data_IF_687342340493
#
_entry.id   IF_687342340493
#
_cell.length_a   1.000
_cell.length_b   1.000
_cell.length_c   1.000
_cell.angle_alpha   90.00
_cell.angle_beta   90.00
_cell.angle_gamma   90.00
#
_symmetry.space_group_name_H-M   'P 1'
#
loop_
_entity.id
_entity.type
_entity.pdbx_description
1 polymer ?
#
# COMPACT_ATOMS: atom_id res chain seq x y z
N UNK A 1 47.46 18.15 -12.23
CA UNK A 1 46.35 17.39 -11.87
C UNK A 1 46.16 16.72 -10.30
N UNK A 2 45.87 17.27 -9.27
CA UNK A 2 46.00 16.77 -7.92
C UNK A 2 45.98 15.22 -7.32
N UNK A 3 47.01 14.57 -7.34
CA UNK A 3 47.17 13.12 -6.69
C UNK A 3 45.69 13.24 -5.43
N UNK A 4 45.36 13.89 -4.70
CA UNK A 4 44.44 13.83 -3.48
C UNK A 4 43.07 13.52 -3.99
N UNK A 5 42.83 14.45 -5.26
CA UNK A 5 41.53 14.43 -5.89
C UNK A 5 41.27 13.28 -6.71
N UNK A 6 42.02 12.32 -6.93
CA UNK A 6 42.03 11.16 -7.77
C UNK A 6 41.70 10.23 -6.58
N UNK A 7 42.49 10.40 -5.93
CA UNK A 7 41.95 9.63 -4.50
C UNK A 7 40.52 9.06 -3.61
N UNK A 8 40.07 10.33 -3.53
CA UNK A 8 38.77 10.95 -3.42
C UNK A 8 37.98 10.26 -3.50
N UNK A 9 37.76 10.29 -4.99
CA UNK A 9 36.69 9.92 -6.59
C UNK A 9 36.59 8.14 -6.03
N UNK A 10 37.83 7.47 -6.19
CA UNK A 10 37.84 6.02 -5.90
C UNK A 10 37.33 5.41 -4.82
N UNK A 11 37.71 6.39 -3.59
CA UNK A 11 36.52 6.00 -2.52
C UNK A 11 35.32 5.85 -2.45
N UNK A 12 34.49 6.92 -3.17
CA UNK A 12 33.62 7.16 -3.24
C UNK A 12 32.67 6.26 -3.85
N UNK A 13 33.62 5.42 -4.45
CA UNK A 13 32.75 4.16 -6.18
C UNK A 13 33.13 2.69 -4.99
N UNK A 14 33.92 2.80 -4.27
CA UNK A 14 34.09 2.09 -3.28
C UNK A 14 32.91 1.28 -2.39
N UNK A 15 32.09 2.72 -1.81
CA UNK A 15 31.12 2.43 -1.35
C UNK A 15 30.02 2.07 -1.63
N UNK A 16 29.49 3.04 -3.02
CA UNK A 16 28.31 2.53 -3.91
C UNK A 16 27.97 0.91 -3.53
N UNK A 17 28.87 -0.25 -3.72
CA UNK A 17 28.67 -1.82 -3.67
C UNK A 17 28.25 -2.14 -2.15
N UNK A 18 28.77 -1.34 -1.20
CA UNK A 18 27.80 -1.70 -0.01
C UNK A 18 26.65 -1.21 0.42
N UNK A 19 26.23 -0.07 -0.26
CA UNK A 19 25.20 0.54 -0.29
C UNK A 19 24.46 0.11 -1.30
N UNK A 20 24.22 -0.59 -2.35
CA UNK A 20 23.33 -1.74 -3.09
C UNK A 20 22.94 -2.72 -2.50
N UNK A 21 24.22 -3.39 -1.90
CA UNK A 21 23.87 -4.75 -1.12
C UNK A 21 23.13 -4.54 -0.10
N UNK A 22 23.26 -3.47 0.93
CA UNK A 22 22.06 -3.23 1.89
C UNK A 22 20.78 -2.47 1.25
N UNK A 23 20.68 -2.29 0.55
CA UNK A 23 19.30 -1.64 -0.50
C UNK A 23 18.86 -2.67 -0.86
N UNK A 24 19.64 -3.61 -1.22
CA UNK A 24 18.82 -5.26 -1.64
C UNK A 24 18.33 -6.15 -0.92
N UNK A 25 18.61 -6.00 0.44
CA UNK A 25 17.83 -6.31 1.48
C UNK A 25 16.87 -5.75 1.91
N UNK A 26 16.83 -4.12 2.04
CA UNK A 26 15.83 -3.40 1.99
C UNK A 26 14.20 -3.62 0.91
N UNK A 27 14.73 -3.57 0.04
CA UNK A 27 14.54 -4.39 -1.30
C UNK A 27 13.37 -5.54 -0.89
N UNK A 28 14.18 -6.43 -0.59
CA UNK A 28 13.74 -7.99 -0.32
C UNK A 28 12.45 -8.06 0.75
N UNK A 29 12.95 -7.06 2.02
CA UNK A 29 12.16 -6.57 3.27
C UNK A 29 10.19 -5.82 2.01
N UNK A 30 10.52 -5.05 1.40
CA UNK A 30 9.72 -3.77 1.22
C UNK A 30 8.72 -5.20 0.16
N UNK A 31 9.21 -6.07 -0.08
CA UNK A 31 8.95 -6.86 -1.47
C UNK A 31 7.90 -7.97 -0.29
N UNK A 32 8.60 -8.84 0.33
CA UNK A 32 7.83 -9.56 1.27
C UNK A 32 6.43 -8.77 1.77
N UNK A 33 6.74 -7.55 2.70
CA UNK A 33 5.51 -6.79 3.29
C UNK A 33 4.35 -6.32 2.11
N UNK A 34 5.03 -5.74 0.53
CA UNK A 34 4.04 -5.77 -0.05
C UNK A 34 2.89 -6.52 -0.77
N UNK A 35 3.36 -8.05 -0.71
CA UNK A 35 3.22 -9.38 -1.32
C UNK A 35 1.99 -9.58 0.02
N UNK A 36 2.24 -9.64 1.25
CA UNK A 36 1.43 -9.91 2.51
C UNK A 36 0.56 -8.94 2.17
N UNK A 37 0.37 -7.45 2.49
CA UNK A 37 -0.21 -6.54 2.25
C UNK A 37 -1.23 -6.65 0.93
N UNK A 38 -0.78 -6.90 -0.32
CA UNK A 38 -1.65 -6.97 -1.68
C UNK A 38 -2.78 -8.08 -1.23
N UNK A 39 -2.75 -9.52 -0.93
CA UNK A 39 -3.30 -10.68 -0.19
C UNK A 39 -4.18 -10.30 0.73
N UNK A 40 -3.96 -9.54 1.96
CA UNK A 40 -5.04 -9.10 2.52
C UNK A 40 -5.78 -7.96 2.51
N UNK A 41 -5.24 -7.11 1.87
CA UNK A 41 -6.10 -5.81 1.44
C UNK A 41 -7.37 -6.09 0.63
N UNK A 42 -7.31 -7.10 0.11
CA UNK A 42 -8.53 -7.17 -0.59
C UNK A 42 -9.67 -8.15 0.28
N UNK A 43 -9.20 -8.99 0.85
CA UNK A 43 -9.77 -10.02 2.25
C UNK A 43 -10.71 -8.62 3.19
N UNK A 44 -9.79 -7.82 3.85
CA UNK A 44 -10.58 -6.82 4.42
C UNK A 44 -11.52 -5.94 3.96
N UNK A 45 -11.36 -5.97 2.35
CA UNK A 45 -12.20 -5.05 1.90
C UNK A 45 -13.63 -5.47 1.81
N UNK A 46 -13.60 -7.16 1.67
CA UNK A 46 -14.85 -7.66 1.76
C UNK A 46 -15.38 -7.43 2.84
N UNK A 47 -14.85 -7.84 3.79
CA UNK A 47 -15.53 -8.14 5.04
C UNK A 47 -15.79 -6.52 5.67
N UNK A 48 -15.18 -5.56 5.35
CA UNK A 48 -15.60 -4.40 5.62
C UNK A 48 -16.92 -3.99 4.67
N UNK A 49 -17.23 -4.01 3.38
CA UNK A 49 -18.21 -4.05 2.48
C UNK A 49 -20.17 -5.10 3.40
N UNK A 50 -18.98 -6.30 3.79
CA UNK A 50 -20.29 -7.34 4.75
C UNK A 50 -20.84 -6.20 5.72
N UNK A 51 -19.56 -5.60 6.63
CA UNK A 51 -20.09 -5.10 8.14
C UNK A 51 -21.06 -4.01 7.81
N UNK A 52 -20.30 -3.42 6.35
CA UNK A 52 -21.08 -1.80 6.37
C UNK A 52 -22.65 -2.51 5.79
N UNK A 53 -23.04 -3.08 4.92
CA UNK A 53 -24.45 -3.46 4.81
C UNK A 53 -24.82 -4.34 5.90
N UNK A 54 -24.28 -4.93 6.68
CA UNK A 54 -25.03 -5.77 8.33
C UNK A 54 -25.53 -4.26 8.52
N UNK A 55 -24.44 -3.43 9.00
CA UNK A 55 -25.07 -2.06 9.36
C UNK A 55 -26.67 -1.45 9.03
N UNK A 56 -26.72 -1.29 7.71
CA UNK A 56 -27.54 -0.80 6.82
C UNK A 56 -28.62 -2.07 7.00
N UNK A 57 -28.72 -3.02 6.74
CA UNK A 57 -29.85 -3.65 7.17
C UNK A 57 -30.23 -3.87 8.55
N UNK A 58 -29.37 -3.75 9.22
CA UNK A 58 -30.04 -3.55 11.08
C UNK A 58 -30.59 -2.38 10.87
N UNK A 59 -29.98 -1.06 10.77
CA UNK A 59 -30.75 -0.10 11.02
C UNK A 59 -32.34 0.36 10.09
N UNK A 60 -32.24 -0.52 8.71
CA UNK A 60 -33.37 -0.52 8.19
C UNK A 60 -34.65 -0.71 8.75
N UNK A 61 -34.34 -2.21 9.26
CA UNK A 61 -35.15 -3.42 10.08
C UNK A 61 -35.35 -3.11 11.23
N UNK A 62 -35.01 -1.61 11.68
CA UNK A 62 -35.04 -1.27 13.16
C UNK A 62 -36.24 -0.93 13.52
N UNK A 63 -37.00 -0.90 12.92
CA UNK A 63 -38.61 -0.22 12.64
C UNK A 63 -39.21 0.94 13.88
N UNK A 64 -38.02 1.69 14.34
CA UNK A 64 -38.68 2.41 15.55
C UNK A 64 -37.90 2.57 16.92
N UNK A 65 -37.01 1.43 16.98
CA UNK A 65 -36.56 0.82 17.93
C UNK A 65 -35.03 1.36 18.07
N UNK A 66 -34.98 2.28 18.98
CA UNK A 66 -34.05 3.63 19.08
C UNK A 66 -33.00 2.81 19.51
N UNK A 67 -32.83 1.65 20.30
CA UNK A 67 -31.60 0.60 20.63
C UNK A 67 -31.06 -0.01 19.47
N UNK A 68 -31.67 -0.36 18.35
CA UNK A 68 -31.22 -0.96 17.56
C UNK A 68 -31.00 0.23 16.46
N UNK A 69 -31.94 1.36 16.07
CA UNK A 69 -31.75 2.55 15.69
C UNK A 69 -29.98 2.82 15.76
N UNK A 70 -29.74 2.84 17.27
CA UNK A 70 -28.27 3.36 17.60
C UNK A 70 -26.87 2.44 17.36
N UNK A 71 -27.83 1.38 17.27
CA UNK A 71 -26.62 0.10 16.63
C UNK A 71 -26.27 -0.30 15.63
N UNK A 72 -27.24 0.21 14.58
CA UNK A 72 -27.49 0.03 13.19
C UNK A 72 -26.58 1.22 12.90
N UNK A 73 -26.67 2.31 13.19
CA UNK A 73 -25.79 3.65 12.95
C UNK A 73 -23.98 3.43 13.35
N UNK A 74 -24.16 2.93 14.38
CA UNK A 74 -22.53 2.51 14.69
C UNK A 74 -21.76 1.96 13.61
N UNK A 75 -22.53 0.36 13.47
CA UNK A 75 -22.04 -0.33 12.16
C UNK A 75 -21.49 0.46 10.69
N UNK A 76 -22.74 1.29 10.63
CA UNK A 76 -23.09 2.05 9.36
C UNK A 76 -21.40 2.79 9.37
N UNK A 77 -21.14 3.33 10.37
CA UNK A 77 -20.54 4.64 10.59
C UNK A 77 -18.83 4.02 10.49
N UNK A 78 -18.72 2.44 11.64
CA UNK A 78 -17.35 1.81 11.54
C UNK A 78 -17.31 0.92 9.62
N UNK A 79 -18.41 0.67 9.40
CA UNK A 79 -17.60 -0.21 8.13
C UNK A 79 -17.77 1.36 7.06
N UNK A 80 -18.22 2.73 7.25
CA UNK A 80 -18.08 3.78 6.13
C UNK A 80 -16.62 4.10 6.21
N UNK A 81 -16.04 4.45 7.73
CA UNK A 81 -14.35 4.82 8.22
C UNK A 81 -13.86 3.69 7.45
N UNK A 82 -13.96 1.94 7.90
CA UNK A 82 -13.09 1.02 6.86
C UNK A 82 -12.91 1.10 5.89
N UNK A 83 -14.04 1.95 4.98
CA UNK A 83 -14.02 1.54 3.38
C UNK A 83 -13.09 3.03 3.07
N UNK A 84 -13.15 4.13 3.89
CA UNK A 84 -13.23 5.14 3.31
C UNK A 84 -11.79 5.50 3.47
N UNK A 85 -11.05 4.87 4.48
CA UNK A 85 -9.28 4.84 4.94
C UNK A 85 -8.98 3.89 3.73
N UNK A 86 -9.76 2.46 3.11
CA UNK A 86 -9.17 2.03 2.10
C UNK A 86 -8.92 3.13 0.91
N UNK A 87 -9.88 3.43 0.60
CA UNK A 87 -9.89 4.27 -0.49
C UNK A 87 -9.25 5.54 -0.84
N UNK A 88 -9.12 5.98 0.31
CA UNK A 88 -8.10 6.98 0.77
C UNK A 88 -6.96 6.93 0.31
N UNK A 89 -6.15 5.48 0.69
CA UNK A 89 -4.84 5.10 0.55
C UNK A 89 -4.74 5.08 -0.77
N UNK A 90 -5.15 4.37 -1.46
CA UNK A 90 -4.91 4.01 -2.98
C UNK A 90 -5.28 5.83 -3.97
N UNK A 91 -6.39 6.42 -3.10
CA UNK A 91 -5.99 7.44 -3.97
C UNK A 91 -5.05 8.73 -3.86
N UNK A 92 -4.16 8.46 -2.63
CA UNK A 92 -3.29 8.92 -2.08
C UNK A 92 -2.04 8.80 -2.90
N UNK A 93 -1.89 7.19 -2.73
CA UNK A 93 -0.58 6.29 -4.06
C UNK A 93 -0.65 7.06 -5.22
N UNK A 94 -2.21 7.05 -5.85
CA UNK A 94 -2.33 7.45 -7.29
C UNK A 94 -2.00 8.84 -7.88
N UNK A 95 -2.66 9.46 -6.56
CA UNK A 95 -2.24 11.04 -6.75
C UNK A 95 -0.46 11.25 -6.10
N UNK A 96 0.26 10.69 -5.93
CA UNK A 96 1.72 10.66 -5.76
C UNK A 96 2.03 10.48 -6.78
N UNK A 97 1.84 9.16 -7.53
CA UNK A 97 2.36 8.62 -8.41
C UNK A 97 1.98 9.75 -9.93
N UNK A 98 1.24 10.28 -10.20
CA UNK A 98 0.51 11.08 -10.92
C UNK A 98 1.55 12.04 -10.80
N UNK A 99 1.67 12.71 -9.68
CA UNK A 99 2.53 14.06 -9.13
C UNK A 99 4.09 13.73 -9.23
N UNK A 100 4.51 12.67 -9.00
CA UNK A 100 5.66 12.73 -9.22
C UNK A 100 6.30 11.88 -10.86
N UNK A 101 5.90 11.69 -11.51
CA UNK A 101 5.62 11.30 -12.37
C UNK A 101 6.33 9.85 -12.89
N UNK A 102 5.77 8.78 -11.79
CA UNK A 102 6.09 8.03 -11.53
C UNK A 102 5.54 6.79 -12.26
N UNK A 103 4.79 6.98 -13.20
CA UNK A 103 4.38 6.09 -14.51
C UNK A 103 4.26 4.78 -14.01
N UNK A 104 3.16 3.81 -13.97
CA UNK A 104 2.91 2.61 -14.14
C UNK A 104 3.77 2.02 -15.18
N UNK A 105 4.87 2.33 -15.85
CA UNK A 105 5.58 1.37 -17.09
C UNK A 105 5.71 0.34 -16.81
N UNK A 106 4.98 -0.81 -17.58
CA UNK A 106 5.11 -1.98 -17.03
C UNK A 106 6.49 -2.61 -17.34
N UNK A 107 7.56 -3.21 -16.18
CA UNK A 107 8.61 -3.46 -16.15
C UNK A 107 8.58 -4.00 -17.42
N UNK A 108 9.62 -3.59 -18.19
CA UNK A 108 9.81 -5.28 -19.46
C UNK A 108 9.68 -6.31 -19.00
N UNK A 109 8.98 -7.20 -20.01
CA UNK A 109 9.82 -8.68 -19.62
C UNK A 109 11.04 -8.60 -19.27
N UNK A 110 11.89 -9.44 -18.32
CA UNK A 110 13.53 -9.18 -18.32
C UNK A 110 13.40 -9.95 -19.59
N UNK A 111 14.27 -10.65 -20.13
CA UNK A 111 15.33 -11.35 -21.29
C UNK A 111 15.07 -12.35 -20.76
N UNK A 112 14.24 -13.46 -21.73
CA UNK A 112 14.18 -14.66 -21.46
C UNK A 112 15.20 -15.60 -21.32
N UNK A 113 15.62 -16.11 -20.06
CA UNK A 113 16.61 -17.08 -19.76
C UNK A 113 15.99 -18.27 -20.61
N UNK A 114 16.06 -18.58 -21.60
CA UNK A 114 15.39 -20.02 -22.23
C UNK A 114 17.26 -20.96 -22.05
N UNK A 115 17.13 -21.42 -21.15
CA UNK A 115 18.14 -22.66 -20.72
C UNK A 115 17.88 -24.19 -20.66
#
# INVERSE_FOLDING_TARGET
>A
MNKTLRKIAIISTSILPLVALAATTVQGVLIQIRVILNQVVPIIMVLATIVFLWGVIRYVTAGGDEEKIKEGKQFIIFGLIGLFIMVAVWGIIASLQGTFGLGTEPVPPGPATNF
#
